data_IF_675577290174
#
_entry.id   IF_675577290174
#
_cell.length_a   1.000
_cell.length_b   1.000
_cell.length_c   1.000
_cell.angle_alpha   90.00
_cell.angle_beta   90.00
_cell.angle_gamma   90.00
#
_symmetry.space_group_name_H-M   'P 1'
#
loop_
_entity.id
_entity.type
_entity.pdbx_description
1 polymer ?
#
# COMPACT_ATOMS: atom_id res chain seq x y z
N UNK A 1 -57.32 -33.27 -25.43
CA UNK A 1 -55.76 -33.77 -25.66
C UNK A 1 -54.94 -32.53 -25.18
N UNK A 2 -54.79 -32.29 -24.25
CA UNK A 2 -53.80 -31.11 -23.66
C UNK A 2 -52.90 -31.45 -22.74
N UNK A 3 -51.62 -31.45 -22.60
CA UNK A 3 -50.88 -31.54 -21.30
C UNK A 3 -50.44 -30.87 -20.37
N UNK A 4 -49.91 -30.97 -19.43
CA UNK A 4 -49.82 -29.99 -18.51
C UNK A 4 -48.49 -29.55 -18.09
N UNK A 5 -48.29 -27.97 -17.81
CA UNK A 5 -47.37 -27.48 -17.67
C UNK A 5 -46.14 -27.74 -16.42
N UNK A 6 -45.25 -27.03 -17.21
CA UNK A 6 -43.94 -27.36 -16.79
C UNK A 6 -43.68 -26.63 -15.99
N UNK A 7 -43.16 -27.80 -14.27
CA UNK A 7 -42.69 -26.76 -13.08
C UNK A 7 -41.12 -27.02 -13.04
N UNK A 8 -40.97 -25.80 -13.26
CA UNK A 8 -39.24 -25.77 -13.15
C UNK A 8 -39.18 -24.18 -12.24
N UNK A 9 -38.33 -24.32 -11.23
CA UNK A 9 -38.10 -24.12 -9.97
C UNK A 9 -37.79 -22.19 -10.36
N UNK A 10 -38.74 -21.37 -9.30
CA UNK A 10 -37.98 -19.73 -10.08
C UNK A 10 -37.33 -19.96 -9.21
N UNK A 11 -35.78 -19.89 -9.98
CA UNK A 11 -34.16 -18.76 -8.54
C UNK A 11 -34.89 -17.92 -8.92
N UNK A 12 -35.02 -17.39 -7.09
CA UNK A 12 -35.14 -15.67 -6.72
C UNK A 12 -33.49 -15.60 -7.03
N UNK A 13 -33.56 -14.68 -7.77
CA UNK A 13 -31.97 -13.81 -8.12
C UNK A 13 -32.14 -12.86 -6.82
N UNK A 14 -31.01 -12.66 -6.30
CA UNK A 14 -30.96 -11.74 -5.25
C UNK A 14 -30.13 -10.75 -5.36
N UNK A 15 -30.46 -9.27 -5.43
CA UNK A 15 -29.91 -8.38 -5.99
C UNK A 15 -28.86 -8.28 -5.92
N UNK A 16 -27.25 -8.16 -5.83
CA UNK A 16 -26.34 -7.99 -6.21
C UNK A 16 -26.58 -6.39 -5.80
N UNK A 17 -26.31 -6.31 -4.31
CA UNK A 17 -25.94 -5.19 -3.44
C UNK A 17 -25.23 -3.65 -3.83
N UNK A 18 -24.31 -3.90 -4.59
CA UNK A 18 -22.98 -2.88 -5.32
C UNK A 18 -23.22 -2.27 -6.41
N UNK A 19 -25.05 -2.36 -7.09
CA UNK A 19 -24.77 -1.23 -8.31
C UNK A 19 -25.49 -0.13 -7.72
N UNK A 20 -25.68 0.31 -6.61
CA UNK A 20 -26.97 1.37 -6.29
C UNK A 20 -26.23 2.40 -5.32
N UNK A 21 -24.97 2.06 -4.52
CA UNK A 21 -24.18 2.72 -3.66
C UNK A 21 -23.60 4.21 -4.73
N UNK A 22 -23.28 4.42 -5.78
CA UNK A 22 -22.74 4.80 -6.25
C UNK A 22 -22.91 6.11 -7.65
N UNK A 23 -24.68 5.53 -7.40
CA UNK A 23 -25.22 6.14 -9.14
C UNK A 23 -25.40 7.77 -8.55
N UNK A 24 -25.19 8.43 -7.94
CA UNK A 24 -25.77 9.79 -7.33
C UNK A 24 -24.69 10.49 -6.34
N UNK A 25 -23.23 9.88 -7.03
CA UNK A 25 -22.09 10.47 -6.80
C UNK A 25 -21.60 11.57 -8.03
N UNK A 26 -21.79 12.95 -7.16
CA UNK A 26 -21.47 14.19 -8.80
C UNK A 26 -19.50 13.90 -8.17
N UNK A 27 -18.65 13.99 -9.34
CA UNK A 27 -17.57 14.38 -9.46
C UNK A 27 -17.37 15.54 -8.32
N UNK A 28 -18.29 16.47 -8.41
CA UNK A 28 -17.83 17.71 -7.08
C UNK A 28 -17.68 16.67 -5.56
N UNK A 29 -18.47 16.03 -5.59
CA UNK A 29 -18.55 14.97 -4.08
C UNK A 29 -16.99 14.16 -4.15
N UNK A 30 -16.26 13.97 -5.01
CA UNK A 30 -15.09 13.29 -4.88
C UNK A 30 -13.78 14.35 -4.59
N UNK A 31 -12.84 14.11 -3.31
CA UNK A 31 -11.63 14.58 -3.51
C UNK A 31 -10.76 14.04 -3.87
N UNK A 32 -9.68 14.70 -4.64
CA UNK A 32 -8.49 14.02 -4.84
C UNK A 32 -7.34 14.35 -3.72
N UNK A 33 -6.82 13.72 -2.74
CA UNK A 33 -5.85 14.02 -2.25
C UNK A 33 -4.65 13.48 -2.76
N UNK A 34 -3.67 13.50 -3.37
CA UNK A 34 -2.53 13.33 -3.54
C UNK A 34 -0.96 13.96 -3.12
N UNK A 35 -0.23 13.23 -3.04
CA UNK A 35 1.01 13.13 -2.53
C UNK A 35 1.93 12.81 -3.88
N UNK A 36 1.63 12.22 -4.71
CA UNK A 36 2.46 11.27 -6.13
C UNK A 36 1.97 12.54 -6.85
N UNK A 37 2.88 12.55 -8.09
CA UNK A 37 3.09 12.86 -9.11
C UNK A 37 3.41 11.85 -9.97
N UNK A 38 2.30 11.08 -11.04
CA UNK A 38 2.55 10.15 -11.20
C UNK A 38 3.91 10.19 -12.33
N UNK A 39 3.75 11.25 -13.13
CA UNK A 39 4.95 11.46 -14.22
C UNK A 39 6.57 11.39 -13.52
N UNK A 40 6.42 12.21 -12.52
CA UNK A 40 7.71 11.93 -11.78
C UNK A 40 7.81 10.70 -11.23
N UNK A 41 7.16 10.14 -10.58
CA UNK A 41 7.71 8.44 -10.02
C UNK A 41 7.54 7.32 -11.01
N UNK A 42 7.18 7.61 -12.11
CA UNK A 42 7.06 6.78 -13.42
C UNK A 42 8.46 6.61 -13.44
N UNK A 43 9.31 8.54 -14.05
CA UNK A 43 10.32 8.85 -14.39
C UNK A 43 11.26 8.82 -13.70
N UNK A 44 11.17 8.33 -11.92
CA UNK A 44 12.26 8.13 -11.09
C UNK A 44 12.29 6.63 -11.30
N UNK A 45 11.65 5.87 -11.29
CA UNK A 45 11.71 4.37 -11.86
C UNK A 45 11.96 3.89 -10.33
N UNK A 46 10.41 4.32 -9.53
CA UNK A 46 10.76 3.07 -7.94
C UNK A 46 10.72 1.85 -8.47
N UNK A 47 12.30 1.15 -8.14
CA UNK A 47 12.58 0.03 -7.73
C UNK A 47 12.61 -0.64 -6.60
N UNK A 48 12.96 -0.61 -5.42
CA UNK A 48 12.57 -1.05 -3.96
C UNK A 48 12.62 -0.19 -2.93
N UNK A 49 13.36 -1.13 -1.90
CA UNK A 49 13.18 -0.37 -0.34
C UNK A 49 14.55 -1.10 0.28
N UNK A 50 15.34 -0.47 1.24
CA UNK A 50 16.38 -0.72 1.47
C UNK A 50 16.11 -0.33 3.43
N UNK A 51 16.59 -1.09 4.30
CA UNK A 51 17.03 -0.89 5.58
C UNK A 51 18.06 -0.64 5.96
N UNK A 52 18.66 0.42 6.92
CA UNK A 52 19.68 0.49 7.77
C UNK A 52 19.31 0.73 9.01
N UNK A 53 20.12 -0.03 9.86
CA UNK A 53 20.39 -0.09 11.10
C UNK A 53 21.26 0.04 11.78
N UNK A 54 20.78 0.65 13.20
CA UNK A 54 22.21 1.37 14.01
C UNK A 54 21.67 1.04 15.24
N UNK A 55 22.53 0.51 16.27
CA UNK A 55 22.24 0.62 17.70
C UNK A 55 21.80 2.01 18.69
N UNK A 56 22.45 3.00 17.65
CA UNK A 56 22.19 3.98 18.37
C UNK A 56 21.69 5.48 17.65
N UNK A 57 20.73 5.30 16.77
CA UNK A 57 20.23 6.09 15.63
C UNK A 57 18.73 5.50 15.68
N UNK A 58 17.96 6.11 15.05
CA UNK A 58 16.35 5.51 14.62
C UNK A 58 16.37 4.89 13.36
N UNK A 59 16.26 4.03 12.70
CA UNK A 59 16.23 3.11 11.57
C UNK A 59 15.65 3.69 10.16
N UNK A 60 16.64 3.49 9.41
CA UNK A 60 16.21 4.41 7.69
C UNK A 60 15.36 3.36 7.12
N UNK A 61 14.70 3.99 6.47
CA UNK A 61 13.94 3.32 5.15
C UNK A 61 14.10 3.94 3.67
N UNK A 62 14.99 3.30 2.66
CA UNK A 62 15.80 4.28 1.48
C UNK A 62 14.56 3.58 1.07
N UNK A 63 14.27 4.48 -0.21
CA UNK A 63 13.31 4.56 -1.64
C UNK A 63 14.62 4.68 -2.55
N UNK A 64 14.83 3.21 -3.29
CA UNK A 64 15.71 2.57 -4.32
C UNK A 64 15.33 3.54 -5.91
N UNK A 65 15.55 4.09 -6.35
CA UNK A 65 15.21 4.84 -7.80
C UNK A 65 16.35 4.16 -8.59
N UNK A 66 15.88 4.20 -9.34
CA UNK A 66 17.02 3.82 -11.05
C UNK A 66 17.37 5.26 -11.22
N UNK A 67 16.61 6.27 -11.25
CA UNK A 67 16.56 7.77 -12.01
C UNK A 67 16.91 8.34 -10.45
N UNK A 68 18.21 8.38 -9.62
CA UNK A 68 18.69 9.20 -8.50
C UNK A 68 18.29 10.79 -8.96
N UNK A 69 17.92 11.34 -9.74
CA UNK A 69 18.00 12.82 -9.81
C UNK A 69 15.94 13.02 -9.88
N UNK A 70 15.45 12.44 -10.40
CA UNK A 70 13.81 12.19 -10.05
C UNK A 70 13.43 11.64 -8.74
N UNK A 71 14.25 10.41 -8.28
CA UNK A 71 13.81 10.26 -6.95
C UNK A 71 14.29 11.39 -5.86
N UNK A 72 15.54 12.41 -6.09
CA UNK A 72 15.50 12.81 -5.02
C UNK A 72 14.37 14.58 -5.42
N UNK A 73 14.08 14.98 -6.43
CA UNK A 73 12.58 15.58 -6.59
C UNK A 73 11.61 15.42 -6.60
N UNK A 74 11.71 13.61 -6.10
CA UNK A 74 9.99 13.59 -4.83
C UNK A 74 10.39 13.94 -3.51
N UNK A 75 11.57 13.61 -2.86
CA UNK A 75 11.83 14.13 -1.66
C UNK A 75 11.76 15.48 -1.27
N UNK A 76 12.28 16.33 -2.30
CA UNK A 76 12.34 17.93 -2.14
C UNK A 76 10.96 18.17 -2.25
N UNK A 77 10.32 18.20 -3.41
CA UNK A 77 9.04 18.09 -3.33
C UNK A 77 7.88 18.11 -2.53
N UNK A 78 8.15 16.96 -1.43
CA UNK A 78 7.56 16.87 -0.16
C UNK A 78 8.31 17.19 1.13
N UNK A 79 9.63 17.88 1.16
CA UNK A 79 10.06 18.43 2.36
C UNK A 79 10.03 20.20 2.20
N UNK A 80 9.46 20.20 0.61
CA UNK A 80 8.76 21.58 0.34
C UNK A 80 7.42 22.14 0.68
N UNK A 81 6.66 20.48 1.14
CA UNK A 81 5.49 20.51 1.53
C UNK A 81 5.37 20.60 3.07
N UNK A 82 6.12 19.42 2.99
CA UNK A 82 5.66 18.64 4.51
C UNK A 82 6.96 19.34 5.69
N UNK A 83 8.02 20.08 5.03
CA UNK A 83 9.44 19.85 5.99
C UNK A 83 10.09 18.41 5.90
N UNK A 84 11.35 18.44 6.70
CA UNK A 84 12.00 17.45 6.49
C UNK A 84 11.39 16.27 8.37
N UNK A 85 10.23 17.30 8.45
CA UNK A 85 10.17 16.19 9.96
C UNK A 85 8.28 16.28 9.48
N UNK A 86 7.64 15.21 8.68
CA UNK A 86 6.34 14.51 8.59
C UNK A 86 5.30 15.03 9.98
N UNK A 87 5.52 15.98 10.75
CA UNK A 87 4.33 15.86 11.60
C UNK A 87 2.96 15.45 11.84
N UNK A 88 2.47 16.13 10.73
CA UNK A 88 1.15 15.32 10.49
C UNK A 88 0.65 14.30 9.60
N UNK A 89 1.60 14.14 9.46
CA UNK A 89 1.23 12.48 9.05
C UNK A 89 1.01 12.27 7.85
N UNK A 90 1.66 13.57 6.96
CA UNK A 90 0.55 13.82 5.32
C UNK A 90 0.81 12.29 4.20
N UNK A 91 2.47 11.83 4.68
CA UNK A 91 2.66 10.77 3.83
C UNK A 91 2.16 9.20 4.72
N UNK A 92 1.44 8.82 4.04
CA UNK A 92 1.28 7.59 4.45
C UNK A 92 1.62 6.02 3.78
N UNK A 93 2.87 5.81 4.64
CA UNK A 93 3.85 3.87 4.53
C UNK A 93 3.23 2.65 4.80
N UNK A 94 2.92 1.85 3.93
CA UNK A 94 2.16 0.53 4.75
C UNK A 94 3.01 -0.20 3.65
N UNK A 95 3.59 -1.36 4.95
CA UNK A 95 4.12 -2.39 4.78
C UNK A 95 3.24 -3.71 4.51
N UNK A 96 2.87 -4.26 3.94
CA UNK A 96 1.71 -5.47 3.81
C UNK A 96 2.56 -6.91 3.95
N UNK A 97 2.66 -7.35 4.88
CA UNK A 97 3.24 -9.09 4.77
C UNK A 97 2.02 -10.16 4.12
N UNK A 98 2.37 -10.98 4.06
CA UNK A 98 2.47 -12.14 3.43
C UNK A 98 1.71 -12.86 2.43
N UNK A 99 1.94 -11.54 1.60
CA UNK A 99 0.80 -11.82 0.38
C UNK A 99 1.16 -12.73 -0.62
N UNK A 100 2.31 -13.57 -0.47
CA UNK A 100 2.64 -15.41 -0.99
C UNK A 100 2.79 -16.01 -0.10
N UNK A 101 2.14 -17.21 -0.13
CA UNK A 101 2.13 -18.34 0.79
C UNK A 101 3.70 -18.96 0.00
N UNK A 102 3.92 -19.03 -1.10
CA UNK A 102 5.41 -19.73 -1.57
C UNK A 102 6.44 -19.01 -0.86
N UNK A 103 6.32 -17.83 -1.08
CA UNK A 103 7.47 -16.95 -0.54
C UNK A 103 6.78 -16.40 0.69
N UNK A 104 7.12 -16.71 1.59
CA UNK A 104 6.16 -16.17 2.81
C UNK A 104 7.26 -15.16 3.41
N UNK A 105 8.46 -14.69 3.06
CA UNK A 105 8.70 -13.11 3.82
C UNK A 105 8.93 -12.66 2.38
N UNK A 106 7.82 -12.20 1.38
CA UNK A 106 7.33 -11.27 0.00
C UNK A 106 6.82 -10.86 1.05
N UNK A 107 6.94 -9.10 0.99
CA UNK A 107 5.99 -8.06 1.49
C UNK A 107 5.73 -6.75 0.26
N UNK A 108 5.09 -5.95 0.48
CA UNK A 108 4.64 -4.52 -0.20
C UNK A 108 4.83 -3.95 0.23
N UNK A 109 5.79 -2.94 0.11
CA UNK A 109 5.40 -1.39 0.53
C UNK A 109 4.66 -0.18 -0.47
N UNK A 110 3.50 0.22 0.43
CA UNK A 110 2.75 1.17 -0.42
C UNK A 110 3.03 2.40 -0.07
N UNK A 111 3.23 3.31 -0.81
CA UNK A 111 3.20 4.88 -0.21
C UNK A 111 2.32 6.16 -1.22
N UNK A 112 1.45 6.78 -0.17
CA UNK A 112 0.24 7.62 -0.58
C UNK A 112 0.33 8.69 -0.06
N UNK A 113 -0.98 9.15 0.24
CA UNK A 113 -1.60 10.37 0.86
C UNK A 113 -2.14 9.56 2.13
N UNK A 114 -1.82 10.32 3.07
CA UNK A 114 -3.16 9.96 4.44
C UNK A 114 -4.47 10.76 4.50
N UNK A 115 -4.96 9.88 4.14
CA UNK A 115 -6.56 10.36 3.53
C UNK A 115 -7.06 10.31 5.40
N UNK A 116 -6.95 10.13 6.36
CA UNK A 116 -7.45 9.98 7.71
C UNK A 116 -8.20 10.82 8.56
N UNK A 117 -7.77 11.81 8.08
CA UNK A 117 -8.30 13.37 8.16
C UNK A 117 -9.54 13.97 7.48
N UNK A 118 -9.33 13.24 5.97
CA UNK A 118 -10.20 13.86 5.12
C UNK A 118 -11.86 12.60 4.97
N UNK A 119 -11.36 11.38 5.42
CA UNK A 119 -12.26 10.37 5.61
C UNK A 119 -13.84 11.23 6.26
N UNK A 120 -14.72 11.24 5.51
CA UNK A 120 -16.19 11.48 6.22
C UNK A 120 -17.17 10.57 5.58
N UNK A 121 -18.89 10.61 6.21
CA UNK A 121 -19.35 9.35 5.52
C UNK A 121 -19.79 9.97 4.90
N UNK A 122 -19.66 11.44 4.28
CA UNK A 122 -20.55 12.15 3.18
C UNK A 122 -19.67 12.38 2.13
N UNK A 123 -18.51 12.03 2.13
CA UNK A 123 -17.52 12.13 0.58
C UNK A 123 -16.81 10.91 0.41
N UNK A 124 -16.62 11.08 -0.75
CA UNK A 124 -15.92 9.83 -1.14
C UNK A 124 -14.47 10.80 -1.69
N UNK A 125 -13.21 10.38 -0.90
CA UNK A 125 -12.10 10.33 -0.98
C UNK A 125 -11.17 9.58 -1.77
N UNK A 126 -10.23 9.87 -3.15
CA UNK A 126 -9.39 9.55 -4.01
C UNK A 126 -8.35 9.81 -3.61
N UNK A 127 -7.28 8.87 -3.85
CA UNK A 127 -6.09 9.17 -3.65
C UNK A 127 -4.89 7.92 -4.67
N UNK A 128 -3.75 8.19 -4.50
CA UNK A 128 -2.94 8.00 -5.46
C UNK A 128 -1.88 6.86 -4.39
N UNK A 129 -1.36 5.61 -4.56
CA UNK A 129 -0.84 4.83 -4.02
C UNK A 129 0.38 4.30 -4.80
N UNK A 130 1.28 4.40 -4.88
CA UNK A 130 2.64 3.76 -5.49
C UNK A 130 3.00 2.37 -4.27
N UNK A 131 2.94 1.08 -5.24
CA UNK A 131 3.72 0.18 -4.52
C UNK A 131 5.13 -0.66 -5.04
N UNK A 132 5.38 -0.89 -4.41
CA UNK A 132 6.27 -2.18 -5.27
C UNK A 132 6.85 -3.35 -3.86
N UNK A 133 7.04 -4.59 -4.39
CA UNK A 133 7.02 -5.80 -3.93
C UNK A 133 8.54 -6.11 -3.92
N UNK A 134 8.45 -6.36 -2.38
CA UNK A 134 9.82 -6.91 -2.01
C UNK A 134 10.00 -8.25 -2.45
N UNK A 135 10.91 -8.70 -2.94
CA UNK A 135 11.09 -10.65 -2.98
C UNK A 135 12.64 -10.46 -2.17
N UNK A 136 13.00 -10.48 -0.54
CA UNK A 136 13.61 -11.33 0.04
C UNK A 136 13.83 -12.54 0.17
N UNK A 137 14.54 -13.18 0.36
CA UNK A 137 15.20 -14.87 0.98
C UNK A 137 14.64 -14.84 2.39
N UNK A 138 14.91 -13.81 3.06
CA UNK A 138 14.72 -14.17 4.66
C UNK A 138 14.04 -12.64 5.31
N UNK A 139 13.62 -12.42 6.21
CA UNK A 139 13.00 -11.15 6.78
C UNK A 139 13.71 -10.53 8.06
N UNK A 140 15.11 -10.85 7.99
CA UNK A 140 16.15 -10.31 8.93
C UNK A 140 16.15 -8.88 9.20
N UNK A 141 16.05 -8.36 7.45
CA UNK A 141 16.10 -6.91 7.36
C UNK A 141 14.75 -6.33 7.79
N UNK A 142 13.37 -6.66 7.29
CA UNK A 142 12.48 -6.14 7.63
C UNK A 142 12.37 -6.10 9.35
N UNK A 143 12.77 -7.35 10.04
CA UNK A 143 12.22 -7.42 11.36
C UNK A 143 13.32 -6.56 12.23
N UNK A 144 14.76 -6.26 11.76
CA UNK A 144 15.66 -5.46 12.94
C UNK A 144 15.23 -4.01 12.41
N UNK A 145 14.28 -3.91 11.14
CA UNK A 145 14.29 -2.33 10.85
C UNK A 145 12.74 -1.91 11.92
N UNK A 146 11.82 -3.31 11.92
CA UNK A 146 10.60 -3.05 12.89
C UNK A 146 10.97 -3.32 13.88
N UNK A 147 11.43 -3.57 14.74
CA UNK A 147 12.44 -3.78 16.14
C UNK A 147 12.62 -2.50 16.85
N UNK A 148 13.69 -2.31 16.32
CA UNK A 148 14.54 -0.35 16.02
C UNK A 148 13.31 0.48 15.90
N UNK A 149 12.46 0.31 15.00
CA UNK A 149 11.57 1.26 15.09
C UNK A 149 10.39 1.34 16.08
N UNK A 150 10.44 0.16 16.66
CA UNK A 150 9.14 -0.06 17.99
C UNK A 150 10.01 0.45 18.79
N UNK A 151 11.93 0.39 18.98
CA UNK A 151 12.19 1.10 20.04
C UNK A 151 12.27 2.38 19.97
N UNK A 152 12.64 3.29 18.72
CA UNK A 152 12.59 4.25 18.72
C UNK A 152 11.42 5.07 18.64
N UNK A 153 10.12 4.45 18.19
CA UNK A 153 8.67 5.53 18.07
C UNK A 153 8.73 6.05 16.77
N UNK A 154 9.93 6.47 16.32
CA UNK A 154 10.37 7.05 14.96
C UNK A 154 11.07 6.06 13.62
N UNK A 155 10.94 6.94 12.51
CA UNK A 155 12.24 6.43 11.12
C UNK A 155 12.37 7.61 10.46
N UNK A 156 13.71 7.28 9.60
CA UNK A 156 14.09 8.49 8.35
C UNK A 156 13.71 7.76 7.48
N UNK A 157 12.66 8.45 6.07
CA UNK A 157 12.94 7.86 5.10
C UNK A 157 14.20 8.83 4.13
N UNK A 158 14.39 8.37 3.12
CA UNK A 158 15.59 8.85 2.29
C UNK A 158 15.50 8.38 1.16
N UNK A 159 15.71 9.29 -0.26
CA UNK A 159 15.83 8.61 -1.47
C UNK A 159 17.24 8.26 -1.78
N UNK A 160 17.34 7.56 -2.28
CA UNK A 160 18.63 6.35 -2.88
C UNK A 160 18.79 5.70 -3.96
N UNK A 161 20.22 5.39 -4.40
CA UNK A 161 20.12 4.59 -5.86
C UNK A 161 21.27 4.31 -5.43
N UNK A 162 21.42 2.76 -6.68
CA UNK A 162 22.63 1.77 -6.54
C UNK A 162 23.66 2.85 -7.14
N UNK A 163 24.96 2.45 -6.69
CA UNK A 163 26.03 3.39 -6.99
C UNK A 163 26.94 2.01 -8.10
N UNK A 164 28.33 2.87 -8.61
CA UNK A 164 28.73 1.33 -9.41
C UNK A 164 29.43 -0.02 -8.39
N UNK A 165 28.94 0.02 -7.54
CA UNK A 165 29.57 -1.37 -6.55
C UNK A 165 28.21 -1.92 -5.94
N UNK A 166 27.44 -1.78 -6.48
CA UNK A 166 25.85 -2.22 -5.78
C UNK A 166 25.66 -2.01 -4.95
N UNK A 167 26.48 -0.69 -3.85
CA UNK A 167 25.82 -0.32 -2.71
C UNK A 167 24.87 1.14 -2.91
N UNK A 168 23.66 1.38 -1.92
CA UNK A 168 22.98 2.37 -1.89
C UNK A 168 24.03 3.65 -1.75
N UNK A 169 23.95 4.77 -2.37
CA UNK A 169 24.03 5.99 -2.13
C UNK A 169 23.21 6.47 -1.37
N UNK A 170 22.90 7.13 -0.28
CA UNK A 170 21.93 7.46 0.48
C UNK A 170 22.02 9.44 0.23
N UNK A 171 20.60 10.13 -0.45
CA UNK A 171 21.14 11.23 -0.46
C UNK A 171 20.13 11.70 1.00
N UNK A 172 21.19 11.99 1.69
CA UNK A 172 20.45 11.99 3.40
C UNK A 172 20.28 13.71 3.84
N UNK A 173 20.69 14.55 3.12
CA UNK A 173 19.60 16.03 3.15
C UNK A 173 18.75 15.84 2.55
N UNK A 174 17.77 15.16 2.32
CA UNK A 174 16.53 14.99 1.79
C UNK A 174 15.73 13.93 2.90
N UNK A 175 16.49 13.65 3.70
CA UNK A 175 15.68 12.75 4.33
C UNK A 175 14.24 12.95 5.33
N UNK A 176 13.19 12.21 5.51
CA UNK A 176 12.06 12.92 6.08
C UNK A 176 11.90 11.85 7.22
N UNK A 177 11.68 12.64 8.29
CA UNK A 177 11.47 11.73 9.48
C UNK A 177 9.51 11.57 9.62
N UNK A 178 9.96 10.48 9.78
CA UNK A 178 8.27 9.92 9.88
C UNK A 178 8.18 8.84 11.64
N UNK A 179 7.00 9.30 12.31
CA UNK A 179 6.51 8.40 13.35
C UNK A 179 5.59 7.10 13.18
N UNK A 180 5.36 7.42 11.83
CA UNK A 180 4.09 6.58 12.11
C UNK A 180 4.36 5.14 10.54
N UNK A 181 4.48 4.06 10.93
CA UNK A 181 4.39 3.38 9.60
C UNK A 181 3.48 2.37 9.60
N UNK A 182 2.65 2.06 8.69
CA UNK A 182 1.15 1.11 8.77
C UNK A 182 2.11 -0.11 8.66
N UNK A 183 1.67 -1.29 9.49
CA UNK A 183 1.91 -3.03 8.93
C UNK A 183 0.82 -3.73 9.22
N UNK A 184 0.72 -3.97 8.27
CA UNK A 184 -0.83 -5.21 7.96
C UNK A 184 -0.18 -6.54 7.64
N UNK A 185 -1.17 -7.54 7.66
CA UNK A 185 -1.09 -8.74 7.43
C UNK A 185 -2.12 -9.10 6.28
N UNK A 186 -1.56 -9.64 4.50
CA UNK A 186 -2.38 -9.23 3.97
C UNK A 186 -4.03 -10.42 3.65
N UNK A 187 -3.94 -10.81 4.79
CA UNK A 187 -4.99 -11.46 5.29
C UNK A 187 -5.90 -10.59 5.68
N UNK A 188 -6.00 -9.62 6.14
CA UNK A 188 -6.62 -8.63 6.64
C UNK A 188 -7.08 -7.46 6.09
N UNK A 189 -6.76 -7.76 4.80
CA UNK A 189 -6.96 -6.07 4.02
C UNK A 189 -8.60 -7.10 3.24
N UNK A 190 -9.53 -6.21 2.94
CA UNK A 190 -10.68 -6.08 2.45
C UNK A 190 -10.98 -5.02 1.73
N UNK A 191 -12.55 -5.63 0.96
CA UNK A 191 -12.61 -4.93 -0.73
C UNK A 191 -13.10 -3.22 -0.32
N UNK A 192 -13.27 -2.76 0.76
CA UNK A 192 -13.22 -1.80 1.59
C UNK A 192 -12.11 -0.94 2.30
N UNK A 193 -11.29 -1.72 2.10
CA UNK A 193 -9.95 -1.27 3.39
C UNK A 193 -8.91 0.18 2.19
N UNK A 194 -8.94 1.18 3.24
CA UNK A 194 -8.41 1.97 2.19
C UNK A 194 -6.68 1.11 1.68
N UNK A 195 -6.25 0.25 1.70
CA UNK A 195 -4.66 -0.63 1.90
C UNK A 195 -5.39 -2.00 0.46
N UNK A 196 -7.11 -1.80 -0.02
CA UNK A 196 -6.94 -2.82 -0.49
C UNK A 196 -6.13 -2.68 -2.15
N UNK A 197 -5.85 -1.36 -2.44
CA UNK A 197 -5.08 -1.09 -3.84
C UNK A 197 -3.89 -1.73 -3.87
N UNK A 198 -3.36 -2.20 -2.30
CA UNK A 198 -1.93 -3.17 -2.58
C UNK A 198 -2.07 -4.53 -2.28
N UNK A 199 -3.15 -4.88 -2.15
CA UNK A 199 -3.17 -6.57 -3.13
C UNK A 199 -3.36 -6.50 -4.62
N UNK A 200 -3.60 -7.57 -4.85
CA UNK A 200 -2.88 -8.24 -6.15
C UNK A 200 -3.90 -9.28 -7.02
N UNK A 201 -4.74 -8.70 -8.16
CA UNK A 201 -5.15 -10.64 -8.06
C UNK A 201 -4.46 -11.50 -8.22
N UNK A 202 -3.09 -11.59 -8.54
CA UNK A 202 -1.92 -12.48 -8.75
C UNK A 202 -1.38 -12.89 -7.12
N UNK A 203 -1.56 -12.43 -5.98
CA UNK A 203 -1.33 -12.11 -4.66
C UNK A 203 -1.86 -13.81 -4.27
N UNK A 204 -0.98 -14.16 -3.33
CA UNK A 204 -1.59 -15.54 -2.74
C UNK A 204 -1.37 -15.34 -0.81
N UNK A 205 -2.40 -14.58 -0.75
CA UNK A 205 -1.86 -14.18 0.98
C UNK A 205 -2.14 -15.10 1.68
N UNK A 206 -0.78 -15.27 3.27
CA UNK A 206 -0.90 -16.35 3.81
C UNK A 206 -1.92 -15.97 4.92
N UNK A 207 -3.18 -16.55 4.42
CA UNK A 207 -4.36 -16.44 5.83
C UNK A 207 -4.31 -17.68 6.99
N UNK A 208 -4.24 -17.69 8.12
CA UNK A 208 -4.16 -18.39 9.69
C UNK A 208 -5.15 -19.52 8.95
N UNK A 209 -5.28 -20.95 9.79
CA UNK A 209 -6.10 -21.61 9.54
C UNK A 209 -7.27 -20.85 10.38
N UNK A 210 -7.23 -20.39 11.37
CA UNK A 210 -8.75 -20.07 12.15
C UNK A 210 -9.18 -19.20 11.46
N UNK A 211 -8.71 -18.06 10.78
CA UNK A 211 -9.20 -17.04 9.91
C UNK A 211 -9.50 -17.37 8.51
N UNK A 212 -9.64 -18.58 7.92
CA UNK A 212 -9.77 -19.17 6.62
C UNK A 212 -11.08 -18.64 6.12
N UNK A 213 -11.94 -18.93 6.50
CA UNK A 213 -13.54 -18.95 6.48
C UNK A 213 -14.00 -17.33 6.48
N UNK A 214 -13.70 -16.27 6.77
CA UNK A 214 -13.85 -15.30 7.42
C UNK A 214 -12.60 -13.93 7.00
N UNK A 215 -11.62 -14.40 6.43
CA UNK A 215 -10.66 -13.36 5.92
C UNK A 215 -11.14 -12.92 4.40
N UNK A 216 -10.94 -11.38 4.46
CA UNK A 216 -11.25 -10.77 4.02
C UNK A 216 -10.71 -10.25 2.57
N UNK A 217 -9.58 -10.78 2.97
CA UNK A 217 -8.55 -10.35 1.66
C UNK A 217 -9.36 -11.26 0.44
N UNK A 218 -10.10 -12.66 0.73
CA UNK A 218 -10.92 -13.69 -0.41
C UNK A 218 -11.59 -12.70 -1.16
N UNK A 219 -12.63 -11.71 -0.21
CA UNK A 219 -13.63 -11.31 -0.99
C UNK A 219 -12.77 -10.48 -1.93
N UNK A 220 -12.07 -10.07 -1.67
CA UNK A 220 -11.35 -8.64 -2.19
C UNK A 220 -10.51 -9.01 -4.09
N UNK A 221 -9.30 -10.37 -3.46
CA UNK A 221 -9.15 -11.41 -4.56
C UNK A 221 -10.06 -11.99 -5.71
N UNK A 222 -11.29 -12.23 -4.90
CA UNK A 222 -12.01 -13.01 -5.87
C UNK A 222 -13.03 -11.41 -6.76
N UNK A 223 -13.20 -10.05 -6.48
CA UNK A 223 -13.53 -9.35 -7.17
C UNK A 223 -12.70 -8.75 -8.09
N UNK A 224 -11.51 -9.12 -8.25
CA UNK A 224 -10.62 -8.28 -9.03
C UNK A 224 -10.52 -9.68 -10.24
N UNK A 225 -10.65 -11.06 -9.87
CA UNK A 225 -10.82 -12.00 -11.36
C UNK A 225 -12.27 -11.60 -12.31
N UNK A 226 -13.17 -10.93 -11.47
CA UNK A 226 -14.47 -11.10 -12.38
C UNK A 226 -14.22 -9.54 -13.17
N UNK A 227 -12.96 -8.93 -12.79
CA UNK A 227 -13.14 -7.18 -14.00
C UNK A 227 -12.63 -7.23 -14.77
N UNK A 228 -12.62 -8.11 -15.89
CA UNK A 228 -12.08 -8.65 -16.95
C UNK A 228 -12.98 -9.16 -18.18
#
# INVERSE_FOLDING_TARGET
MALPEDSSPIIKEQPSSSRGLYDNIKHTDIRTVSVIREQLWNDAQWEGAGFATSPDQPPILMFLFKNAENGKKIFSAWIERFSNIDKEDDLRITIVRGIDKKNPFYYRIGVGANIKKELSPARLVGTIVRSNMMTPTNSDNLDRFLADYKKYGCFWIVPAAFNKSGKPDMYQPLSILKEKVVIRDAWEIGINDLDSSLIRQGDNPIIPKSEIEEAPVIELIQSRMIAE
#
